data_IF_703434998800
#
_entry.id   IF_703434998800
#
_cell.length_a   1.000
_cell.length_b   1.000
_cell.length_c   1.000
_cell.angle_alpha   90.00
_cell.angle_beta   90.00
_cell.angle_gamma   90.00
#
_symmetry.space_group_name_H-M   'P 1'
#
loop_
_entity.id
_entity.type
_entity.pdbx_description
1 polymer ?
#
# COMPACT_ATOMS: atom_id res chain seq x y z
N UNK A 1 -18.64 -15.98 -10.95
CA UNK A 1 -18.01 -14.90 -10.90
C UNK A 1 -17.80 -14.15 -12.29
N UNK A 2 -19.01 -13.01 -13.02
CA UNK A 2 -18.16 -12.78 -13.81
C UNK A 2 -18.38 -10.99 -13.80
N UNK A 3 -17.14 -10.11 -13.63
CA UNK A 3 -17.41 -8.95 -13.80
C UNK A 3 -16.23 -8.53 -14.41
N UNK A 4 -16.34 -6.90 -14.85
CA UNK A 4 -15.12 -6.48 -15.27
C UNK A 4 -14.64 -6.85 -16.62
N UNK A 5 -15.07 -7.71 -17.51
CA UNK A 5 -15.03 -8.60 -18.57
C UNK A 5 -13.71 -9.87 -17.74
N UNK A 6 -13.76 -10.40 -16.51
CA UNK A 6 -13.25 -11.26 -16.18
C UNK A 6 -13.86 -12.19 -16.25
N UNK A 7 -13.16 -13.55 -16.04
CA UNK A 7 -13.97 -14.50 -15.59
C UNK A 7 -13.39 -15.24 -14.20
N UNK A 8 -14.36 -15.26 -13.07
CA UNK A 8 -13.54 -16.18 -12.13
C UNK A 8 -14.87 -16.87 -11.18
N UNK A 9 -13.97 -17.57 -10.67
CA UNK A 9 -14.50 -18.86 -9.41
C UNK A 9 -14.39 -18.60 -8.27
N UNK A 10 -15.67 -18.52 -7.36
CA UNK A 10 -15.62 -18.84 -5.85
C UNK A 10 -16.42 -19.45 -5.09
N UNK A 11 -16.06 -20.31 -3.87
CA UNK A 11 -16.84 -21.02 -3.01
C UNK A 11 -16.74 -20.76 -1.59
N UNK A 12 -17.24 -21.50 -1.04
CA UNK A 12 -16.90 -21.63 0.68
C UNK A 12 -16.12 -22.80 1.42
N UNK A 13 -15.43 -22.65 1.68
CA UNK A 13 -14.68 -24.07 2.59
C UNK A 13 -14.76 -24.11 3.75
N UNK A 14 -13.56 -25.51 3.82
CA UNK A 14 -12.89 -25.00 5.44
C UNK A 14 -11.61 -24.72 5.31
N UNK A 15 -10.68 -24.09 6.17
CA UNK A 15 -9.39 -23.96 5.70
C UNK A 15 -9.19 -24.96 6.87
N UNK A 16 -7.45 -25.07 6.77
CA UNK A 16 -6.86 -26.29 7.24
C UNK A 16 -6.78 -25.86 9.14
N UNK A 17 -7.35 -24.80 9.19
CA UNK A 17 -7.19 -24.28 11.06
C UNK A 17 -8.93 -24.85 11.33
N UNK A 18 -9.43 -25.42 10.57
CA UNK A 18 -11.51 -25.48 10.69
C UNK A 18 -11.89 -24.45 10.49
N UNK A 19 -11.62 -23.31 10.36
CA UNK A 19 -12.26 -22.53 10.64
C UNK A 19 -13.14 -22.04 8.72
N UNK A 20 -14.27 -21.23 8.56
CA UNK A 20 -14.99 -20.99 6.69
C UNK A 20 -13.80 -20.04 6.46
N UNK A 21 -13.89 -20.35 5.41
CA UNK A 21 -12.94 -19.26 3.89
C UNK A 21 -13.51 -19.61 2.96
N UNK A 22 -13.62 -17.91 2.62
CA UNK A 22 -13.88 -17.97 1.63
C UNK A 22 -13.00 -18.01 0.04
N UNK A 23 -12.60 -19.13 -0.79
CA UNK A 23 -12.02 -18.88 -1.72
C UNK A 23 -12.63 -18.34 -2.97
N UNK A 24 -11.48 -17.46 -3.88
CA UNK A 24 -11.64 -17.10 -4.72
C UNK A 24 -10.32 -17.42 -6.64
N UNK A 25 -10.69 -17.47 -7.48
CA UNK A 25 -10.07 -17.52 -8.37
C UNK A 25 -10.32 -16.76 -9.28
N UNK A 26 -9.60 -15.72 -10.01
CA UNK A 26 -10.14 -14.95 -11.28
C UNK A 26 -9.21 -14.76 -12.27
N UNK A 27 -9.40 -14.59 -13.64
CA UNK A 27 -8.58 -15.07 -14.52
C UNK A 27 -8.35 -14.21 -14.98
N UNK A 28 -7.07 -13.73 -15.41
CA UNK A 28 -6.56 -12.18 -15.83
C UNK A 28 -5.45 -12.63 -16.91
N UNK A 29 -5.56 -12.55 -18.28
CA UNK A 29 -4.68 -13.05 -19.14
C UNK A 29 -4.32 -14.19 -18.61
N UNK A 30 -2.82 -14.19 -19.05
CA UNK A 30 -2.22 -15.88 -18.57
C UNK A 30 -2.13 -16.13 -17.15
N UNK A 31 -2.69 -15.17 -15.87
CA UNK A 31 -2.52 -15.46 -14.65
C UNK A 31 -3.73 -15.53 -14.12
N UNK A 32 -3.99 -16.10 -13.12
CA UNK A 32 -4.42 -16.24 -12.32
C UNK A 32 -4.70 -16.04 -10.57
N UNK A 33 -5.15 -14.94 -10.43
CA UNK A 33 -4.83 -14.41 -9.31
C UNK A 33 -5.94 -15.60 -7.88
N UNK A 34 -5.42 -16.11 -6.75
CA UNK A 34 -6.11 -16.14 -6.10
C UNK A 34 -6.40 -15.71 -4.67
N UNK A 35 -7.69 -15.62 -3.88
CA UNK A 35 -7.76 -14.71 -3.16
C UNK A 35 -8.24 -15.77 -1.90
N UNK A 36 -8.00 -15.70 -0.87
CA UNK A 36 -8.42 -16.37 0.17
C UNK A 36 -8.83 -15.71 1.68
N UNK A 37 -10.13 -15.56 2.06
CA UNK A 37 -10.55 -14.98 2.92
C UNK A 37 -11.12 -15.75 4.26
N UNK A 38 -10.22 -16.06 4.92
CA UNK A 38 -10.40 -16.80 6.24
C UNK A 38 -11.33 -16.06 7.72
N UNK A 39 -12.33 -17.03 8.04
CA UNK A 39 -12.98 -15.95 9.06
C UNK A 39 -12.57 -15.95 10.32
N UNK A 40 -12.40 -14.98 10.80
CA UNK A 40 -12.00 -15.38 12.53
C UNK A 40 -12.75 -15.75 13.12
N UNK A 41 -12.55 -16.30 14.22
CA UNK A 41 -13.71 -16.84 15.70
C UNK A 41 -14.09 -15.46 16.09
N UNK A 42 -15.39 -15.35 16.29
CA UNK A 42 -16.34 -14.83 16.93
C UNK A 42 -16.49 -13.24 15.93
N UNK A 43 -16.86 -13.47 14.60
CA UNK A 43 -17.24 -12.91 14.10
C UNK A 43 -18.27 -13.39 13.59
N UNK A 44 -19.23 -12.53 12.77
CA UNK A 44 -20.77 -13.37 12.07
C UNK A 44 -19.87 -13.60 10.73
N UNK A 45 -20.34 -15.29 10.86
CA UNK A 45 -20.03 -15.69 9.45
C UNK A 45 -20.88 -14.76 8.39
N UNK A 46 -22.00 -14.59 8.14
CA UNK A 46 -22.38 -14.13 6.97
C UNK A 46 -22.15 -12.56 6.64
N UNK A 47 -21.81 -11.55 7.75
CA UNK A 47 -20.98 -10.46 7.49
C UNK A 47 -19.76 -10.72 6.83
N UNK A 48 -18.99 -11.38 7.56
CA UNK A 48 -17.59 -11.45 7.02
C UNK A 48 -17.63 -12.33 5.66
N UNK A 49 -17.99 -12.80 5.59
CA UNK A 49 -18.35 -13.64 4.47
C UNK A 49 -18.62 -12.40 3.40
N UNK A 50 -19.80 -12.14 3.27
CA UNK A 50 -20.32 -10.90 2.56
C UNK A 50 -19.48 -9.53 2.44
N UNK A 51 -18.50 -9.30 3.55
CA UNK A 51 -17.45 -8.52 2.72
C UNK A 51 -16.08 -8.86 2.18
N UNK A 52 -15.86 -10.31 2.37
CA UNK A 52 -14.66 -10.86 1.56
C UNK A 52 -15.41 -10.90 0.25
N UNK A 53 -16.42 -11.35 0.17
CA UNK A 53 -17.50 -11.62 -1.23
C UNK A 53 -16.86 -9.82 -2.45
N UNK A 54 -17.55 -8.86 -1.31
CA UNK A 54 -17.26 -7.61 -1.89
C UNK A 54 -16.17 -7.43 -2.24
N UNK A 55 -14.94 -7.45 -1.47
CA UNK A 55 -13.96 -7.16 -1.77
C UNK A 55 -13.09 -7.54 -3.10
N UNK A 56 -13.53 -8.78 -3.24
CA UNK A 56 -13.19 -10.14 -4.63
C UNK A 56 -13.77 -9.08 -5.60
N UNK A 57 -15.15 -8.66 -5.40
CA UNK A 57 -15.58 -8.01 -6.31
C UNK A 57 -15.49 -6.88 -6.94
N UNK A 58 -14.30 -6.10 -5.89
CA UNK A 58 -13.83 -4.68 -6.68
C UNK A 58 -12.90 -5.11 -7.71
N UNK A 59 -11.88 -6.27 -7.49
CA UNK A 59 -11.23 -6.44 -8.58
C UNK A 59 -11.39 -6.33 -10.10
N UNK A 60 -10.39 -5.60 -10.77
CA UNK A 60 -10.81 -5.17 -11.84
C UNK A 60 -9.13 -4.87 -12.48
N UNK A 61 -8.96 -4.97 -14.14
CA UNK A 61 -7.82 -4.60 -14.40
C UNK A 61 -7.48 -3.16 -14.75
N UNK A 62 -6.05 -2.61 -14.55
CA UNK A 62 -6.30 -0.83 -14.35
C UNK A 62 -5.96 -0.52 -15.63
N UNK A 63 -6.63 0.58 -15.69
CA UNK A 63 -7.27 0.95 -17.08
C UNK A 63 -6.11 2.10 -17.37
N UNK A 64 -6.20 2.05 -18.78
CA UNK A 64 -5.09 3.21 -19.61
C UNK A 64 -4.96 4.35 -19.28
N UNK A 65 -4.16 5.19 -18.52
CA UNK A 65 -4.48 6.23 -17.90
C UNK A 65 -5.24 6.68 -16.12
N UNK A 66 -5.13 5.60 -15.71
CA UNK A 66 -5.43 5.55 -14.33
C UNK A 66 -3.81 5.71 -13.84
N UNK A 67 -3.58 6.19 -13.43
CA UNK A 67 -2.37 6.75 -12.70
C UNK A 67 -2.89 6.26 -11.37
N UNK A 68 -2.02 5.71 -10.65
CA UNK A 68 -1.75 4.93 -9.40
C UNK A 68 -2.29 6.43 -8.37
N UNK A 69 -3.41 6.65 -8.14
CA UNK A 69 -3.95 7.48 -7.10
C UNK A 69 -2.89 7.55 -5.74
N UNK A 70 -1.63 8.57 -5.72
CA UNK A 70 -0.33 8.41 -5.15
C UNK A 70 0.39 7.38 -5.71
N UNK A 71 1.77 7.75 -6.62
CA UNK A 71 2.56 6.78 -6.41
C UNK A 71 2.77 7.03 -4.65
N UNK A 72 2.95 5.59 -4.29
CA UNK A 72 3.38 5.48 -2.73
C UNK A 72 4.65 6.91 -2.58
N UNK A 73 4.79 7.38 -1.26
CA UNK A 73 5.62 7.80 -1.20
C UNK A 73 6.58 6.54 -0.53
N UNK A 74 8.03 6.89 -1.31
CA UNK A 74 9.62 6.12 -1.23
C UNK A 74 10.29 6.91 0.20
N UNK A 75 11.02 5.90 0.89
CA UNK A 75 11.83 6.70 1.32
C UNK A 75 12.63 6.37 0.75
N UNK A 76 13.62 7.46 0.17
CA UNK A 76 15.11 7.29 0.17
C UNK A 76 16.21 7.63 0.78
N UNK A 77 17.22 6.86 0.64
CA UNK A 77 18.48 6.99 1.66
C UNK A 77 19.40 8.16 1.02
N UNK A 78 19.93 9.39 1.33
CA UNK A 78 21.04 9.82 -0.03
C UNK A 78 22.00 9.92 1.94
N UNK A 79 23.43 10.48 1.30
CA UNK A 79 24.33 11.04 1.90
C UNK A 79 24.07 12.23 2.33
N UNK A 80 24.53 13.41 3.26
CA UNK A 80 24.36 14.86 3.73
C UNK A 80 25.71 15.36 2.64
N UNK A 81 25.74 15.83 1.79
CA UNK A 81 26.63 16.98 1.54
C UNK A 81 27.19 18.10 2.85
N UNK A 82 28.18 18.87 2.53
CA UNK A 82 28.53 19.79 2.96
C UNK A 82 28.17 20.88 3.17
N UNK A 83 26.78 20.97 1.67
CA UNK A 83 25.43 22.00 1.61
C UNK A 83 24.56 21.31 2.11
N UNK A 84 24.58 20.37 2.30
CA UNK A 84 22.71 20.07 2.85
C UNK A 84 21.62 20.90 3.49
N UNK A 85 20.78 20.75 3.10
CA UNK A 85 19.79 21.89 3.51
C UNK A 85 18.54 21.51 3.61
N UNK A 86 17.49 20.96 4.57
CA UNK A 86 16.51 20.53 4.29
C UNK A 86 15.39 21.71 3.86
N UNK A 87 15.75 22.73 3.92
CA UNK A 87 14.86 23.91 2.95
C UNK A 87 14.67 23.68 2.02
N UNK A 88 15.58 23.21 1.29
CA UNK A 88 16.32 23.31 -0.10
C UNK A 88 15.10 22.03 -0.68
N UNK A 89 15.64 20.57 -0.37
CA UNK A 89 15.56 19.09 -0.60
C UNK A 89 13.78 19.49 -0.07
N UNK A 90 13.17 20.16 1.06
CA UNK A 90 11.56 20.15 0.81
C UNK A 90 10.99 20.79 0.23
N UNK A 91 11.74 21.95 -1.43
CA UNK A 91 10.88 22.20 -2.35
C UNK A 91 10.81 20.94 -3.29
N UNK A 92 11.50 20.41 -3.47
CA UNK A 92 10.80 19.00 -3.98
C UNK A 92 10.01 17.98 -3.44
N UNK A 93 9.90 17.81 -2.19
CA UNK A 93 9.65 16.66 -1.26
C UNK A 93 7.74 16.44 -1.46
N UNK A 94 7.44 15.25 -2.05
CA UNK A 94 6.23 14.92 -2.52
C UNK A 94 5.33 15.27 -0.67
N UNK A 95 5.43 15.45 0.35
CA UNK A 95 5.41 15.55 1.17
C UNK A 95 4.65 17.02 1.31
N UNK A 96 2.86 17.05 1.68
CA UNK A 96 1.96 17.91 1.23
C UNK A 96 1.99 19.24 2.15
N UNK A 97 1.98 18.91 3.62
CA UNK A 97 2.02 20.04 5.09
C UNK A 97 3.95 19.60 5.77
N UNK A 98 4.16 21.09 6.02
CA UNK A 98 5.42 21.38 6.64
C UNK A 98 6.39 20.20 5.91
N UNK A 99 6.85 20.61 4.59
CA UNK A 99 7.59 19.47 4.14
C UNK A 99 9.08 19.73 5.04
N UNK A 100 9.63 20.31 5.52
CA UNK A 100 11.31 21.09 6.06
C UNK A 100 10.81 20.20 7.30
N UNK A 101 9.99 20.47 8.01
CA UNK A 101 9.90 19.75 9.84
C UNK A 101 9.39 18.79 9.95
N UNK A 102 8.90 17.92 8.50
CA UNK A 102 8.90 16.77 8.53
C UNK A 102 9.88 15.95 8.27
N UNK A 103 10.40 16.23 7.36
CA UNK A 103 12.31 15.58 6.93
C UNK A 103 12.87 15.81 8.56
N UNK A 104 12.80 17.16 8.98
CA UNK A 104 13.86 17.26 10.13
C UNK A 104 13.11 16.28 11.28
N UNK A 105 12.09 15.86 11.48
CA UNK A 105 11.34 15.18 12.29
C UNK A 105 11.86 13.62 12.19
N UNK A 106 11.39 13.35 10.75
CA UNK A 106 12.03 12.19 9.84
C UNK A 106 12.83 11.40 10.43
N UNK A 107 14.03 12.58 10.35
CA UNK A 107 15.92 12.42 10.60
C UNK A 107 16.61 12.67 11.83
N UNK A 108 15.00 12.80 13.37
CA UNK A 108 15.89 13.69 14.46
C UNK A 108 16.22 14.92 14.82
N UNK A 109 16.02 16.05 13.38
CA UNK A 109 16.55 16.86 13.42
C UNK A 109 15.66 17.91 13.88
N UNK A 110 14.56 17.84 14.46
CA UNK A 110 13.52 19.00 14.83
C UNK A 110 13.98 19.76 16.09
N UNK A 111 14.03 20.70 16.26
CA UNK A 111 12.95 21.80 15.28
C UNK A 111 14.21 22.00 14.19
N UNK A 112 15.37 22.51 14.55
CA UNK A 112 16.47 23.12 13.67
C UNK A 112 18.10 22.60 13.40
N UNK A 113 17.80 21.54 13.65
CA UNK A 113 19.41 20.77 13.80
C UNK A 113 19.43 20.67 12.31
N UNK A 114 20.75 20.07 11.74
CA UNK A 114 21.03 19.79 9.91
C UNK A 114 22.51 18.82 10.66
N UNK A 115 21.97 17.40 9.22
CA UNK A 115 23.16 16.63 9.70
C UNK A 115 24.40 17.35 8.85
N UNK A 116 25.29 16.35 9.63
CA UNK A 116 26.98 16.55 9.28
C UNK A 116 27.36 16.11 8.39
N UNK A 117 28.04 16.57 6.97
CA UNK A 117 28.58 16.06 6.08
C UNK A 117 29.29 14.63 6.08
N UNK A 118 28.18 13.74 5.17
CA UNK A 118 28.48 12.20 5.42
C UNK A 118 27.37 11.23 5.81
N UNK A 119 26.37 12.39 7.01
CA UNK A 119 25.46 11.50 7.51
C UNK A 119 24.20 11.07 6.83
N UNK A 120 23.61 9.54 6.81
CA UNK A 120 22.69 9.29 6.26
C UNK A 120 21.45 9.85 6.51
N UNK A 121 20.50 10.37 5.25
CA UNK A 121 19.19 10.96 5.50
C UNK A 121 18.31 10.54 4.89
N UNK A 122 17.09 10.27 5.21
CA UNK A 122 16.03 10.18 4.79
C UNK A 122 15.10 10.95 3.80
N UNK A 123 14.64 10.61 2.84
CA UNK A 123 14.36 11.80 2.01
C UNK A 123 12.69 11.03 2.04
N UNK A 124 11.51 11.63 1.37
CA UNK A 124 10.41 11.49 0.77
C UNK A 124 10.01 11.52 -0.67
N UNK A 125 9.83 10.95 -1.50
CA UNK A 125 9.90 11.15 -2.87
C UNK A 125 8.55 10.50 -3.78
#
# INVERSE_FOLDING_TARGET
LNQYRLIGHTGLTTSESGRPERVAAIYFGSRVFIFRGEIEQGDDVDVADQAILDSIRTFRAIQNGETLLGSELKIKYVQASEFFDFAVVAQSSRIANYPEETLRLLNGYYPRGTPEAGEWVKLVE
#
